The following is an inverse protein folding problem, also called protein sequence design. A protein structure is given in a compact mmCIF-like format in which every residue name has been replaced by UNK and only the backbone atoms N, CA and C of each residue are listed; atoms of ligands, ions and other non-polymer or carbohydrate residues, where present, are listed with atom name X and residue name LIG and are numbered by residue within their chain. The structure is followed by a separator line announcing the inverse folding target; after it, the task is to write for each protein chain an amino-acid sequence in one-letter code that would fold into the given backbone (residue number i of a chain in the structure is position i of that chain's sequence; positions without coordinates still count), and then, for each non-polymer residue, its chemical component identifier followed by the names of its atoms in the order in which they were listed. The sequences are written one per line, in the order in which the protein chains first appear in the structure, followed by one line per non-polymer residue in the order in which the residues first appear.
data_IF_283828701096
#
_entry.id   IF_283828701096
#
_cell.length_a   1.000
_cell.length_b   1.000
_cell.length_c   1.000
_cell.angle_alpha   90.00
_cell.angle_beta   90.00
_cell.angle_gamma   90.00
#
_symmetry.space_group_name_H-M   'P 1'
#
loop_
_entity.id
_entity.type
_entity.pdbx_description
1 polymer ?
#
# COMPACT_ATOMS: atom_id res chain seq x y z
N UNK A 1 68.36 15.08 -18.90
CA UNK A 1 68.90 14.79 -20.03
C UNK A 1 69.49 13.45 -19.37
N UNK A 2 69.66 12.38 -20.26
CA UNK A 2 68.91 11.83 -21.39
C UNK A 2 67.13 11.21 -20.65
N UNK A 3 66.04 11.71 -21.55
CA UNK A 3 65.81 11.67 -23.14
C UNK A 3 65.23 10.27 -23.19
N UNK A 4 64.08 9.14 -24.06
CA UNK A 4 63.75 8.56 -24.83
C UNK A 4 62.48 7.81 -24.09
N UNK A 5 61.26 8.21 -24.56
CA UNK A 5 60.95 8.77 -25.84
C UNK A 5 60.64 7.36 -26.87
N UNK A 6 59.49 7.09 -26.85
CA UNK A 6 59.22 6.01 -27.47
C UNK A 6 57.43 5.62 -27.60
N UNK A 7 56.63 6.09 -28.63
CA UNK A 7 55.69 5.80 -29.29
C UNK A 7 55.38 4.96 -30.41
N UNK A 8 54.08 3.94 -30.74
CA UNK A 8 53.73 3.26 -31.95
C UNK A 8 54.31 1.93 -31.42
N UNK A 9 52.68 0.85 -32.32
CA UNK A 9 52.00 0.95 -32.93
C UNK A 9 50.76 0.53 -32.76
N UNK A 10 49.30 0.45 -33.28
CA UNK A 10 48.16 0.30 -33.20
C UNK A 10 48.45 -0.89 -34.29
N UNK A 11 47.18 -1.66 -33.97
CA UNK A 11 47.12 -2.84 -35.26
C UNK A 11 47.15 -4.15 -35.06
N UNK A 12 47.06 -5.24 -34.07
CA UNK A 12 46.66 -6.18 -34.49
C UNK A 12 44.86 -6.84 -34.47
N UNK A 13 44.93 -7.39 -35.77
CA UNK A 13 43.31 -8.27 -35.66
C UNK A 13 42.84 -9.67 -35.04
N UNK A 14 41.87 -9.59 -34.83
CA UNK A 14 41.46 -11.15 -35.17
C UNK A 14 40.06 -11.24 -35.03
N UNK A 15 39.17 -11.17 -36.17
CA UNK A 15 37.64 -11.79 -36.11
C UNK A 15 37.42 -13.17 -35.85
N UNK A 16 36.17 -13.51 -35.57
CA UNK A 16 35.45 -14.78 -35.66
C UNK A 16 34.06 -14.31 -35.67
N UNK A 17 33.67 -14.34 -36.93
CA UNK A 17 32.06 -14.17 -37.54
C UNK A 17 32.10 -15.64 -37.74
N UNK A 18 30.69 -16.43 -37.28
CA UNK A 18 30.16 -17.56 -36.98
C UNK A 18 28.57 -17.45 -36.91
N UNK A 19 27.56 -17.13 -38.30
CA UNK A 19 26.20 -17.06 -37.59
C UNK A 19 25.80 -18.59 -38.69
N UNK A 20 24.55 -18.79 -38.53
CA UNK A 20 23.45 -19.14 -39.34
C UNK A 20 22.18 -18.96 -38.66
N UNK A 21 21.36 -18.67 -39.69
CA UNK A 21 19.90 -18.33 -39.58
C UNK A 21 19.08 -19.70 -39.68
N UNK A 22 17.61 -19.66 -39.12
CA UNK A 22 16.59 -19.49 -39.86
C UNK A 22 15.53 -20.19 -39.55
N UNK A 23 14.45 -20.05 -39.23
CA UNK A 23 13.40 -20.09 -39.65
C UNK A 23 11.59 -20.01 -38.91
N UNK A 24 11.04 -18.70 -39.25
CA UNK A 24 9.68 -18.94 -38.89
C UNK A 24 8.61 -20.13 -39.25
N UNK A 25 7.35 -20.44 -38.66
CA UNK A 25 6.88 -21.02 -39.38
C UNK A 25 5.18 -20.59 -38.20
N UNK A 26 3.95 -20.19 -38.95
CA UNK A 26 2.91 -19.67 -38.33
C UNK A 26 1.84 -21.05 -38.32
N UNK A 27 1.32 -19.97 -37.23
CA UNK A 27 -0.56 -20.37 -36.75
C UNK A 27 -0.79 -21.73 -37.32
N UNK A 28 -2.04 -22.06 -35.77
CA UNK A 28 -3.50 -22.81 -36.05
C UNK A 28 -4.26 -22.71 -35.14
N UNK A 29 -5.13 -22.17 -35.02
CA UNK A 29 -6.38 -22.66 -34.06
C UNK A 29 -7.22 -23.01 -32.84
N UNK A 30 -7.43 -21.97 -32.39
CA UNK A 30 -9.13 -21.80 -31.30
C UNK A 30 -9.38 -23.78 -31.00
N UNK A 31 -9.66 -23.65 -29.19
CA UNK A 31 -10.54 -24.74 -29.06
C UNK A 31 -11.25 -23.57 -27.41
N UNK A 32 -12.60 -23.55 -27.44
CA UNK A 32 -13.10 -22.98 -26.91
C UNK A 32 -13.66 -23.68 -24.89
N UNK A 33 -14.32 -23.05 -24.58
CA UNK A 33 -14.19 -23.70 -22.98
C UNK A 33 -15.20 -24.72 -22.37
N UNK A 34 -14.76 -25.48 -22.16
CA UNK A 34 -15.65 -26.81 -21.51
C UNK A 34 -16.35 -26.23 -19.95
N UNK A 35 -17.70 -25.50 -19.49
CA UNK A 35 -18.53 -25.23 -18.83
C UNK A 35 -18.43 -27.38 -17.92
N UNK A 36 -18.36 -27.06 -16.73
CA UNK A 36 -18.82 -28.43 -15.52
C UNK A 36 -19.83 -28.17 -14.70
N UNK A 37 -21.18 -28.14 -14.43
CA UNK A 37 -21.73 -27.96 -14.02
C UNK A 37 -21.95 -28.05 -12.44
N UNK A 38 -22.72 -27.20 -11.03
CA UNK A 38 -22.83 -27.58 -10.02
C UNK A 38 -23.67 -28.53 -9.74
N UNK A 39 -23.57 -29.43 -8.45
CA UNK A 39 -24.44 -30.27 -7.31
C UNK A 39 -23.65 -30.71 -6.91
N UNK A 40 -23.73 -31.27 -4.92
CA UNK A 40 -24.79 -30.82 -4.76
C UNK A 40 -24.32 -31.01 -3.16
N UNK A 41 -24.93 -31.01 -2.11
CA UNK A 41 -24.98 -31.56 -0.76
C UNK A 41 -25.95 -32.75 -0.38
N UNK A 42 -25.68 -33.48 0.48
CA UNK A 42 -26.43 -33.65 1.41
C UNK A 42 -25.33 -33.82 3.15
N UNK A 43 -25.51 -34.07 4.22
CA UNK A 43 -26.84 -34.54 4.59
C UNK A 43 -26.92 -34.91 5.86
N UNK A 44 -27.17 -34.13 6.92
CA UNK A 44 -26.93 -34.88 8.53
C UNK A 44 -27.04 -36.08 9.28
N UNK A 45 -26.92 -36.81 9.82
CA UNK A 45 -27.37 -37.90 11.10
C UNK A 45 -26.51 -37.10 12.70
N UNK A 46 -27.69 -37.52 13.49
CA UNK A 46 -27.43 -37.53 14.99
C UNK A 46 -27.28 -38.51 15.55
N UNK A 47 -26.31 -38.53 16.66
CA UNK A 47 -26.71 -39.35 17.88
C UNK A 47 -26.02 -39.56 19.14
N UNK A 48 -25.88 -38.81 20.29
CA UNK A 48 -26.05 -39.26 21.46
C UNK A 48 -24.85 -40.21 21.83
N UNK A 49 -25.28 -40.41 23.48
CA UNK A 49 -25.63 -40.35 24.72
C UNK A 49 -24.56 -39.77 26.01
N UNK A 50 -25.17 -38.15 26.76
CA UNK A 50 -25.13 -38.66 28.13
C UNK A 50 -25.02 -39.55 28.86
N UNK A 51 -24.42 -39.26 30.02
CA UNK A 51 -24.72 -39.29 31.64
C UNK A 51 -23.84 -38.32 32.69
N UNK A 52 -25.36 -38.02 33.07
CA UNK A 52 -25.69 -37.14 34.71
C UNK A 52 -24.41 -37.32 35.85
N UNK A 53 -24.15 -35.80 36.40
CA UNK A 53 -24.47 -35.75 37.55
C UNK A 53 -23.99 -36.38 38.96
N UNK A 54 -23.90 -35.78 40.45
CA UNK A 54 -23.85 -34.17 40.53
C UNK A 54 -22.55 -33.76 41.86
N UNK A 55 -21.85 -32.91 42.19
CA UNK A 55 -21.12 -32.88 43.33
C UNK A 55 -21.22 -30.93 43.57
N UNK A 56 -22.00 -30.54 44.52
CA UNK A 56 -22.05 -29.05 45.16
C UNK A 56 -20.73 -28.82 46.01
N UNK A 57 -20.20 -28.20 45.94
CA UNK A 57 -19.56 -27.23 47.11
C UNK A 57 -19.53 -25.34 46.69
N UNK A 58 -19.40 -24.88 47.44
CA UNK A 58 -19.58 -23.19 47.49
C UNK A 58 -19.34 -22.18 47.51
N UNK A 59 -19.48 -21.68 46.62
CA UNK A 59 -19.08 -19.86 46.77
C UNK A 59 -17.83 -19.67 46.26
N UNK A 60 -17.86 -18.74 45.09
CA UNK A 60 -17.06 -17.59 45.03
C UNK A 60 -17.70 -16.42 43.25
N UNK A 61 -18.06 -15.11 43.76
CA UNK A 61 -18.74 -14.52 42.96
C UNK A 61 -18.32 -14.14 41.41
N UNK A 62 -18.85 -14.27 40.55
CA UNK A 62 -19.11 -14.35 39.54
C UNK A 62 -19.91 -12.52 39.16
N UNK A 63 -19.30 -12.02 39.10
CA UNK A 63 -19.74 -10.84 38.62
C UNK A 63 -20.72 -10.53 37.37
N UNK A 64 -22.20 -10.98 37.45
CA UNK A 64 -22.84 -10.90 36.25
C UNK A 64 -23.25 -9.89 35.76
N UNK A 65 -22.96 -8.90 34.73
CA UNK A 65 -23.35 -7.74 34.44
C UNK A 65 -24.33 -8.29 33.81
N UNK A 66 -25.81 -7.97 34.17
CA UNK A 66 -26.98 -8.26 33.50
C UNK A 66 -27.48 -6.75 33.22
N UNK A 67 -26.86 -6.70 31.61
CA UNK A 67 -27.71 -5.54 30.97
C UNK A 67 -29.15 -5.79 31.12
N UNK A 68 -29.60 -5.16 32.05
CA UNK A 68 -31.22 -5.02 31.79
C UNK A 68 -31.50 -4.19 30.48
N UNK A 69 -32.42 -4.74 29.54
CA UNK A 69 -32.78 -3.58 28.85
C UNK A 69 -34.19 -3.35 29.29
N UNK A 70 -34.17 -1.72 29.81
CA UNK A 70 -35.37 -1.15 29.87
C UNK A 70 -35.95 -0.43 28.47
N UNK A 71 -36.63 -1.50 27.86
CA UNK A 71 -37.62 -0.61 26.97
C UNK A 71 -38.87 0.25 27.81
N UNK A 72 -37.87 1.95 27.15
CA UNK A 72 -38.99 2.75 27.16
C UNK A 72 -39.14 3.08 25.79
N UNK A 73 -40.34 2.73 25.37
CA UNK A 73 -40.50 3.05 23.88
C UNK A 73 -40.36 4.66 23.66
N UNK A 74 -39.10 5.26 23.36
CA UNK A 74 -38.84 6.57 23.35
C UNK A 74 -39.88 6.82 21.78
N UNK A 75 -40.57 7.81 21.66
CA UNK A 75 -40.83 8.49 20.92
C UNK A 75 -39.66 8.92 19.45
N UNK A 76 -39.49 8.21 18.96
CA UNK A 76 -38.39 8.64 17.89
C UNK A 76 -38.80 10.07 17.12
N UNK A 77 -38.46 11.03 17.78
CA UNK A 77 -38.04 11.83 17.03
C UNK A 77 -37.90 12.48 16.22
N UNK A 78 -38.55 12.82 14.48
CA UNK A 78 -37.94 13.18 13.38
C UNK A 78 -36.89 13.81 13.32
N UNK A 79 -36.24 13.23 12.83
CA UNK A 79 -34.46 14.03 12.80
C UNK A 79 -34.94 14.87 11.40
N UNK A 80 -34.36 16.35 12.01
CA UNK A 80 -34.48 17.46 11.05
C UNK A 80 -34.00 17.08 9.31
N UNK A 81 -34.17 17.00 8.11
CA UNK A 81 -33.64 17.05 7.36
C UNK A 81 -32.20 17.92 7.81
N UNK A 82 -31.50 17.25 7.74
CA UNK A 82 -29.83 17.64 7.51
C UNK A 82 -29.83 18.21 6.43
N UNK A 83 -29.53 19.43 6.47
CA UNK A 83 -29.45 19.99 4.62
C UNK A 83 -27.99 19.98 4.34
N UNK A 84 -27.32 18.58 4.42
CA UNK A 84 -26.48 18.44 3.60
C UNK A 84 -25.66 19.23 2.60
N UNK A 85 -25.07 20.39 2.84
CA UNK A 85 -23.88 21.45 2.03
C UNK A 85 -23.58 20.58 1.19
N UNK A 86 -23.64 20.39 0.31
CA UNK A 86 -23.12 19.91 -1.02
C UNK A 86 -22.16 20.98 -1.67
N UNK A 87 -20.88 20.65 -1.29
CA UNK A 87 -19.64 21.13 -1.92
C UNK A 87 -19.35 20.44 -3.62
N UNK A 88 -19.19 21.77 -4.10
CA UNK A 88 -19.17 21.37 -5.58
C UNK A 88 -17.64 22.45 -6.12
N UNK A 89 -16.82 21.56 -6.92
CA UNK A 89 -16.07 22.65 -7.52
C UNK A 89 -16.56 23.79 -7.82
N UNK A 90 -14.86 24.85 -8.72
CA UNK A 90 -15.27 26.07 -9.43
C UNK A 90 -15.97 25.59 -10.74
N UNK A 91 -16.36 24.62 -11.15
CA UNK A 91 -17.50 24.37 -12.33
C UNK A 91 -18.88 24.21 -12.05
N UNK A 92 -18.88 23.96 -10.77
CA UNK A 92 -20.50 23.90 -10.35
C UNK A 92 -20.68 21.89 -10.27
N UNK A 93 -19.86 21.56 -10.60
CA UNK A 93 -19.88 20.03 -10.77
C UNK A 93 -19.49 19.17 -9.29
N UNK A 94 -19.97 18.19 -8.75
CA UNK A 94 -20.12 17.30 -7.45
C UNK A 94 -18.19 17.07 -7.58
N UNK A 95 -17.95 17.78 -6.17
CA UNK A 95 -16.06 17.27 -6.35
C UNK A 95 -15.60 15.78 -5.97
N UNK A 96 -15.03 15.08 -6.44
CA UNK A 96 -14.32 13.83 -5.98
C UNK A 96 -13.20 13.94 -5.61
N UNK A 97 -13.17 13.14 -4.30
CA UNK A 97 -12.04 13.31 -3.66
C UNK A 97 -11.81 11.97 -2.87
N UNK A 98 -10.30 11.77 -3.51
CA UNK A 98 -10.06 10.31 -3.44
C UNK A 98 -9.22 10.02 -1.87
N UNK A 99 -9.87 9.60 -1.00
CA UNK A 99 -8.54 9.86 0.31
C UNK A 99 -7.80 8.53 0.76
N UNK A 100 -7.20 8.09 -0.20
CA UNK A 100 -6.84 6.73 0.07
C UNK A 100 -6.26 6.12 -0.80
N UNK A 101 -5.30 7.00 -0.40
CA UNK A 101 -3.63 6.94 -1.93
C UNK A 101 -2.25 7.32 -1.50
N UNK A 102 -1.33 6.86 -1.92
CA UNK A 102 -0.49 6.62 -1.06
C UNK A 102 1.06 7.39 -2.09
N UNK A 103 1.76 8.29 -1.41
CA UNK A 103 3.42 8.70 -2.47
C UNK A 103 4.70 7.88 -1.91
N UNK A 104 5.40 7.33 -3.03
CA UNK A 104 6.40 7.10 -2.72
C UNK A 104 7.42 8.31 -2.74
N UNK A 105 8.23 7.89 -1.78
CA UNK A 105 8.95 9.41 -1.79
C UNK A 105 10.54 8.50 -2.39
N UNK A 106 10.99 9.08 -3.33
CA UNK A 106 12.48 7.83 -3.75
C UNK A 106 13.59 8.34 -3.14
N UNK A 107 13.49 9.43 -2.52
CA UNK A 107 14.84 10.38 -1.85
C UNK A 107 14.90 9.26 -0.72
N UNK A 108 14.06 9.80 -0.23
CA UNK A 108 13.85 9.21 1.29
C UNK A 108 14.38 7.42 0.93
N UNK A 109 13.61 6.31 0.08
CA UNK A 109 13.60 4.90 -0.29
C UNK A 109 15.28 4.72 -0.50
N UNK A 110 15.70 6.37 -1.50
CA UNK A 110 17.07 5.97 -1.31
C UNK A 110 18.22 5.64 -0.45
N UNK A 111 17.81 6.86 0.76
CA UNK A 111 18.62 7.72 1.83
C UNK A 111 18.88 5.99 2.46
N UNK A 112 17.67 5.27 3.22
CA UNK A 112 17.23 4.21 3.70
C UNK A 112 17.86 2.72 3.45
N UNK A 113 18.00 2.54 1.77
CA UNK A 113 18.39 1.49 1.05
C UNK A 113 19.37 1.17 1.33
N UNK A 114 20.83 1.52 2.25
CA UNK A 114 22.08 1.11 2.82
C UNK A 114 21.57 0.10 4.29
N UNK A 115 20.17 0.18 4.85
CA UNK A 115 19.84 -0.16 5.91
C UNK A 115 19.03 -1.75 5.47
N UNK A 116 19.02 -2.26 3.92
CA UNK A 116 18.28 -3.23 3.51
C UNK A 116 16.73 -3.16 4.23
N UNK A 117 16.10 -2.18 4.36
CA UNK A 117 14.40 -1.90 4.82
C UNK A 117 13.41 -3.53 4.14
N UNK A 118 13.91 -4.23 3.21
CA UNK A 118 13.34 -5.50 3.27
C UNK A 118 13.09 -6.74 4.19
N UNK A 119 13.96 -6.27 5.26
CA UNK A 119 14.18 -7.70 6.18
C UNK A 119 13.49 -7.29 7.74
N UNK A 120 12.93 -5.97 7.74
CA UNK A 120 11.75 -5.32 8.43
C UNK A 120 10.22 -5.10 7.91
N UNK A 121 10.01 -6.00 6.97
CA UNK A 121 9.06 -5.54 5.85
C UNK A 121 8.03 -7.12 6.19
N UNK A 122 7.28 -7.30 6.70
CA UNK A 122 5.99 -8.45 6.96
C UNK A 122 5.78 -8.86 5.74
N UNK A 123 5.16 -7.52 4.92
CA UNK A 123 4.83 -8.62 3.98
C UNK A 123 6.24 -8.58 2.40
N UNK A 124 7.42 -8.37 3.08
CA UNK A 124 8.67 -9.14 2.06
C UNK A 124 9.29 -10.51 2.80
N UNK A 125 9.38 -10.84 4.30
CA UNK A 125 9.57 -10.98 4.75
C UNK A 125 9.16 -12.91 4.55
N UNK A 126 7.89 -12.92 4.77
CA UNK A 126 6.79 -14.12 4.94
C UNK A 126 6.32 -13.89 3.40
N UNK A 127 6.89 -13.32 2.41
CA UNK A 127 6.47 -13.45 0.98
C UNK A 127 7.02 -14.98 0.63
N UNK A 128 6.01 -16.11 0.27
CA UNK A 128 6.51 -17.25 -0.69
C UNK A 128 7.10 -16.51 -2.33
N UNK A 129 7.61 -17.64 -2.82
CA UNK A 129 8.53 -16.98 -3.93
C UNK A 129 7.68 -16.40 -5.02
N UNK A 130 6.40 -17.10 -5.34
CA UNK A 130 4.87 -16.29 -6.43
C UNK A 130 4.98 -15.07 -6.15
N UNK A 131 4.75 -15.02 -4.47
CA UNK A 131 4.42 -13.36 -4.09
C UNK A 131 5.31 -12.52 -4.58
N UNK A 132 6.65 -12.63 -3.94
CA UNK A 132 7.73 -11.97 -4.40
C UNK A 132 7.84 -11.73 -5.99
N UNK A 133 7.48 -12.59 -6.75
CA UNK A 133 8.01 -12.39 -8.74
C UNK A 133 6.75 -11.02 -8.26
N UNK A 134 5.63 -11.74 -8.40
CA UNK A 134 4.52 -10.66 -8.58
C UNK A 134 4.44 -9.33 -7.85
N UNK A 135 5.21 -9.26 -6.52
CA UNK A 135 5.25 -7.89 -5.82
C UNK A 135 6.41 -7.08 -6.67
N UNK A 136 7.51 -7.79 -7.51
CA UNK A 136 8.55 -7.29 -7.99
C UNK A 136 7.80 -6.59 -9.63
N UNK A 137 7.05 -7.43 -9.88
CA UNK A 137 6.48 -6.97 -11.07
C UNK A 137 5.47 -5.89 -10.96
N UNK A 138 4.41 -5.92 -10.33
CA UNK A 138 3.88 -4.91 -9.97
C UNK A 138 4.33 -3.52 -9.52
N UNK A 139 5.86 -3.65 -8.72
CA UNK A 139 6.69 -2.58 -8.45
C UNK A 139 6.97 -1.54 -9.51
N UNK A 140 7.45 -2.53 -10.95
CA UNK A 140 8.00 -2.10 -11.93
C UNK A 140 6.82 -1.52 -12.44
N UNK A 141 5.43 -1.88 -12.72
CA UNK A 141 4.56 -1.72 -13.39
C UNK A 141 3.84 -0.45 -13.05
N UNK A 142 3.60 -0.15 -11.84
CA UNK A 142 2.92 0.53 -11.04
C UNK A 142 3.51 1.71 -10.21
N UNK A 143 5.23 1.24 -9.96
CA UNK A 143 6.07 2.11 -9.66
C UNK A 143 5.95 4.06 -9.61
N UNK A 144 6.28 4.05 -11.69
CA UNK A 144 5.91 5.38 -11.43
C UNK A 144 4.86 6.10 -10.99
N UNK A 145 3.29 5.21 -11.23
CA UNK A 145 2.51 5.93 -10.44
C UNK A 145 2.14 6.40 -9.12
N UNK A 146 3.35 5.78 -8.35
CA UNK A 146 3.14 6.27 -6.82
C UNK A 146 3.97 7.46 -6.64
N UNK A 147 5.37 7.70 -7.37
CA UNK A 147 6.28 8.38 -7.10
C UNK A 147 5.95 9.68 -8.23
N UNK A 148 6.00 9.16 -9.57
CA UNK A 148 6.00 10.66 -10.62
C UNK A 148 4.54 11.28 -10.43
N UNK A 149 5.02 13.14 -9.99
CA UNK A 149 3.79 13.57 -9.59
C UNK A 149 2.74 13.85 -11.25
N UNK A 150 3.65 13.82 -12.58
CA UNK A 150 2.99 14.41 -13.32
C UNK A 150 2.05 13.14 -13.97
N UNK A 151 2.44 11.83 -13.86
CA UNK A 151 1.89 10.53 -13.98
C UNK A 151 0.93 10.52 -13.44
N UNK A 152 1.01 10.76 -12.05
CA UNK A 152 -0.85 10.78 -11.19
C UNK A 152 -1.14 11.61 -11.55
N UNK A 153 -1.22 13.42 -11.74
CA UNK A 153 -2.15 14.06 -12.03
C UNK A 153 -2.86 13.62 -13.57
N UNK A 154 -1.89 12.96 -14.87
CA UNK A 154 -2.38 12.46 -15.82
C UNK A 154 -3.51 11.61 -15.66
N UNK A 155 -3.34 10.49 -14.82
CA UNK A 155 -4.19 9.35 -13.76
C UNK A 155 -5.55 9.75 -13.32
N UNK A 156 -5.00 10.50 -12.50
CA UNK A 156 -6.31 11.68 -11.95
C UNK A 156 -7.64 12.37 -12.96
N UNK A 157 -6.61 12.84 -13.66
CA UNK A 157 -7.78 13.64 -15.25
C UNK A 157 -8.74 12.51 -15.90
N UNK A 158 -7.78 11.57 -16.05
CA UNK A 158 -8.29 10.63 -16.50
C UNK A 158 -9.59 9.96 -15.94
N UNK A 159 -9.24 9.62 -14.38
CA UNK A 159 -9.95 8.59 -13.48
C UNK A 159 -11.15 9.56 -13.09
N UNK A 160 -11.15 11.53 -13.51
CA UNK A 160 -11.92 12.34 -13.11
C UNK A 160 -11.95 13.10 -10.97
N UNK A 161 -10.77 12.42 -11.25
CA UNK A 161 -10.53 12.92 -9.96
C UNK A 161 -9.81 14.32 -9.42
N UNK A 162 -10.60 14.73 -8.91
CA UNK A 162 -10.22 16.33 -8.55
C UNK A 162 -9.32 16.36 -7.81
N UNK A 163 -9.17 15.75 -6.64
CA UNK A 163 -8.30 16.18 -5.26
C UNK A 163 -7.75 14.85 -4.98
N UNK A 164 -6.73 14.56 -4.32
CA UNK A 164 -6.64 13.40 -3.92
C UNK A 164 -5.93 13.79 -2.03
N UNK A 165 -6.22 13.26 -1.28
CA UNK A 165 -5.77 12.86 0.31
C UNK A 165 -4.37 12.04 0.38
N UNK A 166 -2.69 12.58 -0.41
CA UNK A 166 -1.78 11.65 -0.16
C UNK A 166 -0.97 11.63 1.08
N UNK A 167 -1.25 10.41 1.43
CA UNK A 167 -0.17 9.58 2.10
C UNK A 167 0.90 9.04 1.87
N UNK A 168 2.25 9.06 2.55
CA UNK A 168 3.22 8.31 2.76
C UNK A 168 2.93 6.87 2.00
N UNK A 169 3.76 5.97 1.51
CA UNK A 169 3.63 4.36 1.27
C UNK A 169 4.06 4.00 2.74
N UNK A 170 2.97 2.91 2.56
CA UNK A 170 2.53 2.28 4.30
C UNK A 170 4.60 1.86 4.58
N UNK A 171 5.17 1.42 3.60
CA UNK A 171 6.59 0.81 3.72
C UNK A 171 7.48 1.39 4.10
N UNK A 172 6.86 3.13 4.08
CA UNK A 172 7.81 4.39 4.49
C UNK A 172 6.61 5.27 5.84
N UNK A 173 6.83 4.36 6.39
CA UNK A 173 6.19 4.57 7.87
C UNK A 173 7.87 4.63 8.92
N UNK A 174 8.77 3.46 8.57
CA UNK A 174 9.51 3.32 9.36
C UNK A 174 9.90 3.19 10.65
N UNK A 175 8.62 2.40 11.36
CA UNK A 175 8.88 2.46 12.62
C UNK A 175 9.39 0.81 12.76
N UNK A 176 10.61 0.92 12.25
CA UNK A 176 11.98 -0.33 12.59
C UNK A 176 12.89 0.09 13.15
N UNK A 177 13.13 1.40 13.14
CA UNK A 177 14.42 2.18 12.91
C UNK A 177 14.15 2.82 14.62
N UNK A 178 15.77 2.97 14.54
CA UNK A 178 16.26 3.62 15.51
C UNK A 178 15.05 5.15 16.41
N UNK A 179 14.48 5.79 16.85
CA UNK A 179 13.59 6.64 17.29
C UNK A 179 13.92 7.83 16.70
N UNK A 180 15.25 8.23 16.52
CA UNK A 180 15.56 9.67 16.27
C UNK A 180 15.97 9.82 14.67
N UNK A 181 16.45 7.95 14.29
CA UNK A 181 16.52 8.33 12.41
C UNK A 181 14.95 8.28 12.38
N UNK A 182 13.71 7.29 13.04
CA UNK A 182 12.52 7.50 12.69
C UNK A 182 11.95 8.78 12.49
N UNK A 183 12.33 9.80 13.33
CA UNK A 183 12.03 11.08 13.41
C UNK A 183 12.29 11.56 12.53
N UNK A 184 13.67 11.56 12.03
CA UNK A 184 14.28 12.07 10.69
C UNK A 184 13.68 11.79 9.80
N UNK A 185 13.57 10.40 9.38
CA UNK A 185 13.07 9.85 8.36
C UNK A 185 11.47 10.22 8.01
N UNK A 186 10.57 10.40 9.07
CA UNK A 186 9.43 11.52 9.17
C UNK A 186 8.79 12.64 8.59
N UNK A 187 10.36 13.62 8.56
CA UNK A 187 10.35 14.43 8.60
C UNK A 187 10.57 14.96 7.31
N UNK A 188 11.60 14.26 6.71
CA UNK A 188 11.67 14.08 5.21
C UNK A 188 10.79 13.46 4.35
N UNK A 189 9.95 12.38 5.02
CA UNK A 189 8.49 12.24 3.98
C UNK A 189 7.63 13.21 4.07
N UNK A 190 6.77 13.79 5.67
CA UNK A 190 6.30 15.15 5.64
C UNK A 190 6.61 16.19 4.99
N UNK A 191 8.02 16.80 4.79
CA UNK A 191 8.23 17.83 3.80
C UNK A 191 7.55 17.86 2.36
N UNK A 192 8.54 16.55 1.95
CA UNK A 192 8.31 15.96 0.58
C UNK A 192 6.60 15.71 0.25
N UNK A 193 5.82 15.60 1.08
CA UNK A 193 4.17 16.02 0.91
C UNK A 193 4.22 17.02 0.86
N UNK A 194 4.24 17.91 1.99
CA UNK A 194 3.88 19.63 1.92
C UNK A 194 5.02 20.59 0.97
N UNK A 195 5.85 20.04 0.15
CA UNK A 195 5.94 20.40 -1.03
C UNK A 195 5.43 20.12 -2.11
N UNK A 196 4.75 18.80 -2.34
CA UNK A 196 3.86 18.58 -3.62
C UNK A 196 2.49 19.43 -3.59
N UNK A 197 2.23 19.25 -1.80
CA UNK A 197 0.68 20.71 -2.00
C UNK A 197 0.90 21.50 -2.40
N UNK A 198 2.22 22.36 -1.69
CA UNK A 198 2.59 23.83 -2.22
C UNK A 198 2.85 24.21 -3.46
N UNK A 199 2.86 23.19 -4.12
CA UNK A 199 2.86 23.13 -5.93
C UNK A 199 2.04 23.06 -6.40
N UNK A 200 0.77 21.94 -6.05
CA UNK A 200 -0.93 21.86 -6.99
C UNK A 200 -1.19 21.56 -5.66
N UNK A 201 -1.78 22.72 -4.94
CA UNK A 201 -2.71 22.98 -3.87
C UNK A 201 -4.22 22.73 -3.90
N UNK A 202 -4.23 22.97 -5.20
CA UNK A 202 -6.41 22.60 -5.81
C UNK A 202 -6.28 21.13 -6.06
N UNK A 203 -4.83 20.37 -6.24
CA UNK A 203 -4.88 18.94 -6.53
C UNK A 203 -5.02 18.22 -5.54
N UNK A 204 -3.67 18.62 -4.68
CA UNK A 204 -3.57 17.62 -3.34
C UNK A 204 -3.90 18.35 -2.27
N UNK A 205 -4.31 16.95 -1.29
CA UNK A 205 -4.00 17.82 0.52
C UNK A 205 -2.67 16.60 0.93
N UNK A 206 -2.40 16.80 2.27
CA UNK A 206 -1.32 15.72 2.50
C UNK A 206 -1.73 15.27 4.04
N UNK A 207 -1.65 14.01 4.38
CA UNK A 207 -1.69 13.04 5.19
C UNK A 207 0.20 12.97 5.50
N UNK A 208 0.38 13.47 7.15
CA UNK A 208 1.70 13.08 7.09
C UNK A 208 1.99 11.40 7.65
N UNK A 209 2.98 11.46 8.78
CA UNK A 209 3.38 10.07 9.41
C UNK A 209 3.90 10.95 10.51
N UNK A 210 3.61 10.20 11.55
CA UNK A 210 4.68 10.47 12.84
C UNK A 210 5.96 9.47 12.89
N UNK A 211 7.04 9.14 13.58
CA UNK A 211 7.43 8.40 14.40
C UNK A 211 6.90 7.50 15.41
N UNK A 212 6.21 6.63 15.37
CA UNK A 212 5.30 6.12 16.18
C UNK A 212 6.09 5.26 17.38
N UNK A 213 7.09 4.23 17.33
CA UNK A 213 7.64 4.05 18.18
C UNK A 213 8.30 4.97 19.22
N UNK A 214 8.27 6.25 19.21
CA UNK A 214 8.89 6.96 20.46
C UNK A 214 7.43 8.21 20.58
N UNK A 215 6.48 8.62 21.89
CA UNK A 215 5.36 9.19 22.03
C UNK A 215 6.18 10.51 21.57
N UNK A 216 7.11 11.14 22.35
CA UNK A 216 7.31 12.36 22.54
C UNK A 216 7.50 12.82 20.92
N UNK A 217 8.54 12.11 20.61
CA UNK A 217 9.17 12.15 18.91
C UNK A 217 7.73 12.23 18.28
N UNK A 218 6.76 11.56 18.04
CA UNK A 218 5.63 11.60 17.48
C UNK A 218 4.69 12.75 17.72
N UNK A 219 4.70 13.28 18.93
CA UNK A 219 3.70 14.49 19.04
C UNK A 219 4.17 15.73 18.69
N UNK A 220 6.16 16.05 18.77
CA UNK A 220 6.72 16.66 18.26
C UNK A 220 6.48 17.11 16.58
N UNK A 221 6.55 15.83 16.14
CA UNK A 221 6.25 15.87 14.68
C UNK A 221 4.66 16.02 14.06
N UNK A 222 3.69 16.01 15.45
CA UNK A 222 2.17 16.72 14.66
C UNK A 222 2.11 17.80 14.75
N UNK A 223 2.71 18.47 15.06
CA UNK A 223 2.75 19.85 15.70
C UNK A 223 3.26 21.03 14.63
#
# INVERSE_FOLDING_TARGET
MPEGGGTIDSSRRAECKAGVRSRRRRSAAEHGPRRLRRNGRPGARRSGDDHSAPRRVLGTLVVANSFAQNGRAGTRAARAPSSTKVVRSRGGKHLRIDIHCHYLNQAVAAKVAPLNPAQYEPSVEFANALTREVNVKQMRDRGPKLSTIETRLKDMDRMGIDLQAISPAPNQTYYWTEPELGAELSRLVNDRLAEIVATWPDRFVALGTVPLQNVDLALAELE
#
